data_IF_790310451154
#
_entry.id   IF_790310451154
#
_cell.length_a   1.000
_cell.length_b   1.000
_cell.length_c   1.000
_cell.angle_alpha   90.00
_cell.angle_beta   90.00
_cell.angle_gamma   90.00
#
_symmetry.space_group_name_H-M   'P 1'
#
loop_
_entity.id
_entity.type
_entity.pdbx_description
1 polymer ?
#
# COMPACT_ATOMS: atom_id res chain seq x y z
N UNK A 1 8.28 8.61 6.06
CA UNK A 1 7.98 7.57 5.00
C UNK A 1 9.67 8.11 3.44
N UNK A 2 10.01 7.31 3.71
CA UNK A 2 11.02 7.37 2.49
C UNK A 2 10.46 5.56 1.71
N UNK A 3 10.83 5.73 0.43
CA UNK A 3 10.15 4.85 -0.61
C UNK A 3 10.57 3.42 0.06
N UNK A 4 12.12 3.60 0.58
CA UNK A 4 12.68 2.50 1.27
C UNK A 4 11.75 1.57 2.77
N UNK A 5 11.28 2.42 2.89
CA UNK A 5 10.22 2.35 4.10
C UNK A 5 8.85 1.83 3.50
N UNK A 6 8.11 2.36 2.25
CA UNK A 6 6.80 2.40 2.15
C UNK A 6 7.45 0.64 1.02
N UNK A 7 8.73 0.42 1.01
CA UNK A 7 9.10 -1.04 -0.27
C UNK A 7 8.65 -2.25 1.35
N UNK A 8 9.51 -1.60 2.52
CA UNK A 8 9.26 -3.19 3.10
C UNK A 8 7.68 -3.39 3.86
N UNK A 9 6.85 -2.46 3.27
CA UNK A 9 5.82 -2.41 3.40
C UNK A 9 4.64 -3.80 1.93
N UNK A 10 5.37 -3.61 1.45
CA UNK A 10 5.53 -4.92 -0.06
C UNK A 10 6.64 -5.71 0.30
N UNK A 11 5.88 -7.27 0.39
CA UNK A 11 6.49 -8.40 0.88
C UNK A 11 7.58 -8.51 -0.24
N UNK A 12 8.81 -8.92 0.38
CA UNK A 12 9.87 -8.79 -0.13
C UNK A 12 10.05 -9.95 -1.32
N UNK A 13 9.53 -10.93 -1.51
CA UNK A 13 8.93 -11.73 -2.21
C UNK A 13 8.07 -12.20 -3.06
N UNK A 14 7.23 -10.43 -3.14
CA UNK A 14 6.92 -10.13 -4.31
C UNK A 14 6.93 -9.22 -5.24
N UNK A 15 6.53 -8.82 -6.38
CA UNK A 15 6.99 -7.96 -7.12
C UNK A 15 5.58 -7.17 -6.99
N UNK A 16 5.65 -5.80 -6.28
CA UNK A 16 5.03 -5.15 -6.45
C UNK A 16 5.12 -3.45 -6.65
N UNK A 17 4.05 -2.75 -7.33
CA UNK A 17 3.86 -1.24 -7.61
C UNK A 17 3.58 -0.53 -6.62
N UNK A 18 4.80 0.51 -6.55
CA UNK A 18 4.49 1.55 -4.97
C UNK A 18 3.89 2.80 -5.69
N UNK A 19 3.11 3.63 -5.43
CA UNK A 19 2.44 4.61 -5.95
C UNK A 19 2.57 5.38 -4.26
N UNK A 20 2.50 6.51 -4.28
CA UNK A 20 2.34 7.85 -3.52
C UNK A 20 2.02 8.94 -3.52
N UNK A 21 1.04 9.90 -3.30
CA UNK A 21 0.38 10.87 -3.66
C UNK A 21 0.22 11.85 -2.12
N UNK A 22 0.55 13.02 -1.80
CA UNK A 22 0.06 13.64 -0.63
C UNK A 22 -1.44 13.95 -1.13
N UNK A 23 -2.22 14.03 -0.11
CA UNK A 23 -3.90 14.24 -0.48
C UNK A 23 -3.82 15.59 1.06
N UNK A 24 -5.17 15.55 1.33
CA UNK A 24 -5.70 16.49 2.36
C UNK A 24 -6.79 15.25 3.16
N UNK A 25 -6.82 14.78 4.35
CA UNK A 25 -7.66 13.82 5.05
C UNK A 25 -8.62 14.95 6.10
N UNK A 26 -8.87 14.47 6.72
CA UNK A 26 -10.17 15.66 7.47
C UNK A 26 -9.19 15.83 8.28
N UNK A 27 -8.33 15.84 8.72
CA UNK A 27 -7.41 16.39 9.99
C UNK A 27 -5.98 16.94 9.78
N UNK A 28 -6.05 17.31 8.15
CA UNK A 28 -4.76 17.68 7.40
C UNK A 28 -4.04 17.09 6.57
N UNK A 29 -2.91 17.64 5.89
CA UNK A 29 -2.22 17.25 4.66
C UNK A 29 -2.01 15.07 5.25
N UNK A 30 -2.28 14.33 4.58
CA UNK A 30 -1.98 13.43 4.57
C UNK A 30 -1.32 12.55 3.51
N UNK A 31 -0.39 11.30 3.72
CA UNK A 31 -0.04 10.74 2.84
C UNK A 31 -0.95 9.60 2.38
N UNK A 32 -0.90 9.40 0.97
CA UNK A 32 -1.54 8.71 0.43
C UNK A 32 -0.51 7.59 -0.23
N UNK A 33 -0.19 6.22 1.05
CA UNK A 33 0.43 5.20 -0.38
C UNK A 33 -0.29 4.02 -1.32
N UNK A 34 -0.29 3.52 -2.67
CA UNK A 34 -0.49 2.67 -3.38
C UNK A 34 0.50 1.48 -3.47
N UNK A 35 0.24 0.38 -2.85
CA UNK A 35 0.76 -0.99 -2.98
C UNK A 35 0.38 -2.28 -4.08
N UNK A 36 0.67 -1.87 -5.03
CA UNK A 36 -0.31 -3.08 -6.37
C UNK A 36 1.02 -4.26 -6.32
N UNK A 37 0.62 -5.57 -5.25
CA UNK A 37 1.12 -6.58 -5.97
C UNK A 37 0.36 -7.22 -7.31
N UNK A 38 1.43 -7.69 -7.69
CA UNK A 38 1.27 -9.19 -8.70
C UNK A 38 0.29 -9.97 -8.58
N UNK A 39 -0.83 -10.14 -9.16
CA UNK A 39 -1.87 -11.44 -9.06
C UNK A 39 -1.07 -12.38 -8.73
N UNK A 40 0.17 -12.79 -9.48
CA UNK A 40 1.07 -14.26 -8.70
C UNK A 40 1.58 -14.11 -7.26
N UNK A 41 1.53 -13.02 -6.83
CA UNK A 41 1.98 -12.79 -5.25
C UNK A 41 1.49 -13.98 -4.18
N UNK A 42 1.76 -15.03 -3.66
CA UNK A 42 1.26 -15.99 -2.44
C UNK A 42 0.90 -14.97 -1.58
N UNK A 43 1.88 -14.01 -0.82
CA UNK A 43 1.29 -13.12 0.54
C UNK A 43 -0.14 -12.55 -0.33
N UNK A 44 0.02 -11.60 -1.09
CA UNK A 44 -1.12 -11.00 -1.83
C UNK A 44 -2.55 -12.28 -1.62
N UNK A 45 -2.39 -12.93 -2.32
CA UNK A 45 -3.33 -13.67 -2.43
C UNK A 45 -4.02 -14.53 -1.01
N UNK A 46 -3.20 -14.58 -0.11
CA UNK A 46 -3.49 -14.55 1.12
C UNK A 46 -4.14 -13.69 2.50
N UNK A 47 -3.72 -12.59 2.16
CA UNK A 47 -3.87 -10.77 2.73
C UNK A 47 -4.50 -9.95 2.50
N UNK A 48 -4.25 -10.05 0.92
CA UNK A 48 -5.15 -8.75 0.28
C UNK A 48 -6.15 -8.94 -0.36
N UNK A 49 -7.50 -8.79 0.20
CA UNK A 49 -8.97 -8.97 -0.10
C UNK A 49 -9.05 -8.90 -1.68
N UNK A 50 -9.82 -9.55 -2.31
CA UNK A 50 -10.03 -8.85 -3.98
C UNK A 50 -10.10 -7.94 -4.33
N UNK A 51 -11.09 -7.06 -3.15
CA UNK A 51 -11.69 -5.46 -3.24
C UNK A 51 -10.48 -4.35 -3.04
N UNK A 52 -9.20 -5.17 -2.41
CA UNK A 52 -7.92 -4.32 -1.87
C UNK A 52 -8.18 -4.22 -0.38
N UNK A 53 -7.69 -3.78 0.23
CA UNK A 53 -7.44 -3.52 1.81
C UNK A 53 -6.50 -1.87 2.21
N UNK A 54 -7.60 -1.31 2.21
CA UNK A 54 -6.98 0.12 3.61
C UNK A 54 -6.76 0.00 4.66
N UNK A 55 -5.49 0.53 4.83
CA UNK A 55 -5.03 1.05 6.64
C UNK A 55 -4.80 2.18 6.44
N UNK A 56 -5.99 3.19 7.60
CA UNK A 56 -5.21 4.48 8.51
C UNK A 56 -3.76 4.40 9.14
N UNK A 57 -3.35 4.56 9.37
CA UNK A 57 -1.27 4.97 9.60
C UNK A 57 -1.64 6.19 10.45
N UNK A 58 -0.24 6.90 11.51
CA UNK A 58 -0.35 7.86 11.66
C UNK A 58 0.25 9.01 10.47
N UNK A 59 -0.45 9.80 9.90
CA UNK A 59 -0.03 10.82 8.47
C UNK A 59 -0.71 10.70 7.59
N UNK A 60 -1.09 9.39 7.29
CA UNK A 60 -1.39 8.39 6.04
C UNK A 60 -2.37 7.64 5.95
N UNK A 61 -2.75 7.20 4.67
CA UNK A 61 -3.23 6.11 4.30
C UNK A 61 -2.61 5.10 3.11
N UNK A 62 -2.56 3.68 4.11
CA UNK A 62 -2.02 2.97 2.90
C UNK A 62 -2.71 1.79 2.25
N UNK A 63 -3.03 1.76 1.17
CA UNK A 63 -3.50 1.09 -0.06
C UNK A 63 -2.98 -0.43 -0.31
N UNK A 64 -3.39 -1.99 -0.40
CA UNK A 64 -2.92 -2.47 -1.07
C UNK A 64 -3.96 -3.23 -1.53
N UNK A 65 -3.71 -3.90 -2.80
CA UNK A 65 -4.34 -3.87 -4.37
C UNK A 65 -3.28 -5.07 -4.81
N UNK A 66 -4.34 -5.77 -5.44
CA UNK A 66 -3.93 -7.03 -6.64
C UNK A 66 -4.65 -6.70 -7.80
N UNK A 67 -2.82 -6.84 -8.96
CA UNK A 67 -3.20 -6.70 -10.03
C UNK A 67 -2.27 -7.15 -10.99
#
# INVERSE_FOLDING_TARGET
>A
MTTSELQALACPDCPASITSQRSTGAEGPILVVGVEHAGTCPWAAAYVPAEGYVLAVAGGLLLHTIG
#
